data_IF_273846163911
#
_entry.id   IF_273846163911
#
_cell.length_a   1.000
_cell.length_b   1.000
_cell.length_c   1.000
_cell.angle_alpha   90.00
_cell.angle_beta   90.00
_cell.angle_gamma   90.00
#
_symmetry.space_group_name_H-M   'P 1'
#
loop_
_entity.id
_entity.type
_entity.pdbx_description
1 polymer ?
#
# COMPACT_ATOMS: atom_id res chain seq x y z
N UNK A 1 37.23 -26.45 -2.84
CA UNK A 1 37.38 -25.08 -2.72
C UNK A 1 36.65 -24.69 -3.46
N UNK A 2 35.34 -23.74 -3.28
CA UNK A 2 34.60 -23.13 -4.06
C UNK A 2 34.83 -21.74 -4.48
N UNK A 3 35.51 -21.36 -5.75
CA UNK A 3 35.95 -20.05 -5.73
C UNK A 3 34.79 -19.22 -5.44
N UNK A 4 35.24 -18.23 -4.56
CA UNK A 4 34.33 -17.07 -4.15
C UNK A 4 34.46 -16.13 -4.91
N UNK A 5 33.59 -16.14 -6.55
CA UNK A 5 34.00 -14.80 -7.12
C UNK A 5 33.41 -13.58 -6.24
N UNK A 6 34.18 -12.41 -6.82
CA UNK A 6 34.17 -11.62 -5.78
C UNK A 6 32.28 -10.82 -6.43
N UNK A 7 31.86 -10.40 -5.60
CA UNK A 7 30.26 -9.80 -5.98
C UNK A 7 30.85 -8.38 -6.65
N UNK A 8 30.54 -7.44 -8.07
CA UNK A 8 30.43 -6.69 -8.00
C UNK A 8 29.66 -5.82 -7.42
N UNK A 9 30.17 -4.27 -7.19
CA UNK A 9 29.58 -3.13 -6.80
C UNK A 9 27.89 -2.62 -7.45
N UNK A 10 28.06 -3.52 -8.21
CA UNK A 10 26.26 -3.45 -9.41
C UNK A 10 25.48 -4.53 -8.76
N UNK A 11 26.09 -5.30 -8.57
CA UNK A 11 25.30 -6.76 -7.88
C UNK A 11 24.97 -6.44 -6.67
N UNK A 12 25.64 -5.63 -5.81
CA UNK A 12 25.82 -5.67 -4.56
C UNK A 12 24.48 -4.17 -4.33
N UNK A 13 24.16 -3.22 -5.15
CA UNK A 13 23.53 -2.37 -5.56
C UNK A 13 22.01 -2.81 -6.06
N UNK A 14 22.05 -3.48 -7.16
CA UNK A 14 20.89 -4.30 -7.24
C UNK A 14 20.23 -4.93 -6.34
N UNK A 15 20.71 -5.58 -5.31
CA UNK A 15 20.62 -6.44 -4.12
C UNK A 15 19.56 -5.85 -2.99
N UNK A 16 20.54 -5.02 -2.85
CA UNK A 16 20.17 -3.82 -1.70
C UNK A 16 18.64 -2.83 -2.16
N UNK A 17 18.88 -2.91 -3.49
CA UNK A 17 17.52 -1.65 -4.21
C UNK A 17 16.29 -3.18 -4.28
N UNK A 18 16.38 -3.99 -4.23
CA UNK A 18 15.37 -5.16 -4.53
C UNK A 18 14.92 -5.35 -3.27
N UNK A 19 15.84 -5.51 -1.86
CA UNK A 19 15.23 -5.94 -0.70
C UNK A 19 14.53 -4.66 -0.05
N UNK A 20 15.17 -3.41 0.18
CA UNK A 20 14.40 -2.21 0.23
C UNK A 20 13.38 -2.14 -0.55
N UNK A 21 12.58 -2.25 -1.95
CA UNK A 21 11.69 -1.88 -2.20
C UNK A 21 10.71 -3.23 -1.93
N UNK A 22 11.28 -4.59 -1.99
CA UNK A 22 9.92 -5.70 -1.19
C UNK A 22 9.84 -5.57 -0.13
N UNK A 23 10.43 -4.86 0.51
CA UNK A 23 10.31 -4.16 2.31
C UNK A 23 9.14 -3.41 2.15
N UNK A 24 9.58 -2.47 1.09
CA UNK A 24 8.54 -1.14 1.43
C UNK A 24 7.25 -1.39 0.62
N UNK A 25 7.10 -2.22 0.06
CA UNK A 25 5.81 -2.70 -1.27
C UNK A 25 4.99 -3.58 0.13
N UNK A 26 5.76 -4.25 0.25
CA UNK A 26 5.32 -5.65 1.31
C UNK A 26 4.25 -4.98 2.58
N UNK A 27 5.15 -4.07 2.86
CA UNK A 27 4.49 -3.49 4.56
C UNK A 27 3.46 -2.72 4.21
N UNK A 28 3.45 -2.21 3.40
CA UNK A 28 2.44 -1.34 2.78
C UNK A 28 1.16 -2.20 2.53
N UNK A 29 1.37 -2.93 1.62
CA UNK A 29 -0.12 -3.94 1.10
C UNK A 29 -0.06 -4.40 1.94
N UNK A 30 0.64 -5.43 2.76
CA UNK A 30 -0.17 -5.95 4.20
C UNK A 30 -1.32 -5.56 4.69
N UNK A 31 -0.93 -4.30 5.31
CA UNK A 31 -1.49 -3.64 6.13
C UNK A 31 -3.57 -3.50 5.29
N UNK A 32 -3.07 -2.83 4.52
CA UNK A 32 -4.96 -2.92 3.81
C UNK A 32 -5.08 -3.87 3.35
N UNK A 33 -4.34 -5.40 3.06
CA UNK A 33 -5.09 -6.70 2.51
C UNK A 33 -5.75 -6.87 4.02
N UNK A 34 -4.77 -6.71 5.51
CA UNK A 34 -5.18 -7.32 6.75
C UNK A 34 -6.90 -6.88 6.83
N UNK A 35 -6.42 -5.56 6.94
CA UNK A 35 -7.89 -4.76 7.34
C UNK A 35 -8.87 -5.26 6.57
N UNK A 36 -8.82 -5.24 5.04
CA UNK A 36 -10.02 -5.93 4.56
C UNK A 36 -10.30 -7.43 4.62
N UNK A 37 -9.01 -7.85 5.16
CA UNK A 37 -10.11 -9.61 5.36
C UNK A 37 -10.89 -9.72 6.50
N UNK A 38 -10.14 -8.70 7.49
CA UNK A 38 -11.31 -8.56 8.82
C UNK A 38 -12.54 -7.69 9.03
N UNK A 39 -12.75 -6.48 7.90
CA UNK A 39 -13.60 -5.92 8.07
C UNK A 39 -14.53 -5.70 6.79
N UNK A 40 -14.34 -6.33 5.44
CA UNK A 40 -14.63 -6.63 4.52
C UNK A 40 -15.03 -4.53 3.59
N UNK A 41 -14.23 -4.03 4.57
CA UNK A 41 -13.94 -2.70 4.00
C UNK A 41 -12.46 -1.82 3.78
N UNK A 42 -12.66 -1.00 3.42
CA UNK A 42 -11.25 -0.67 3.23
C UNK A 42 -11.84 1.30 3.90
N UNK A 43 -10.72 1.10 5.30
CA UNK A 43 -11.16 2.28 5.95
C UNK A 43 -10.90 3.39 5.22
N UNK A 44 -11.34 4.73 5.56
CA UNK A 44 -10.79 6.32 5.11
C UNK A 44 -9.37 6.61 5.68
N UNK A 45 -8.69 6.02 6.42
CA UNK A 45 -7.07 6.40 6.89
C UNK A 45 -6.59 5.64 5.80
N UNK A 46 -6.61 4.56 5.15
CA UNK A 46 -5.73 4.27 4.50
C UNK A 46 -6.36 5.38 2.83
N UNK A 47 -7.33 5.46 2.64
CA UNK A 47 -7.60 6.73 1.84
C UNK A 47 -7.33 7.65 1.58
N UNK A 48 -6.78 8.44 2.73
CA UNK A 48 -6.24 9.83 3.22
C UNK A 48 -4.72 9.73 3.53
N UNK A 49 -4.45 8.38 3.67
CA UNK A 49 -2.81 8.28 3.26
C UNK A 49 -2.52 8.36 1.80
N UNK A 50 -2.90 7.43 0.49
CA UNK A 50 -2.78 7.68 -0.60
C UNK A 50 -2.99 9.34 -1.16
N UNK A 51 -4.69 9.76 -0.59
CA UNK A 51 -4.39 11.26 -1.20
C UNK A 51 -3.17 12.11 -0.69
N UNK A 52 -2.80 12.28 0.59
CA UNK A 52 -1.84 12.97 1.19
C UNK A 52 -0.54 12.83 0.35
N UNK A 53 -0.17 11.56 0.50
CA UNK A 53 1.08 10.91 -0.50
C UNK A 53 0.86 11.29 -2.23
N UNK A 54 -0.02 11.22 -2.45
CA UNK A 54 -0.56 11.80 -3.67
C UNK A 54 -0.32 13.18 -3.95
N UNK A 55 -0.90 14.01 -2.84
CA UNK A 55 -0.99 15.01 -3.06
C UNK A 55 0.47 16.17 -3.19
N UNK A 56 1.78 15.40 -2.35
CA UNK A 56 2.67 15.99 -1.82
C UNK A 56 3.77 15.12 -2.89
N UNK A 57 3.50 14.20 -3.41
CA UNK A 57 4.07 13.86 -4.96
C UNK A 57 3.66 14.82 -5.54
N UNK A 58 2.50 15.29 -6.38
CA UNK A 58 1.72 16.14 -7.33
C UNK A 58 2.55 17.27 -6.96
N UNK A 59 2.88 17.86 -5.90
CA UNK A 59 3.04 19.32 -5.35
C UNK A 59 5.07 19.33 -5.43
N UNK A 60 5.24 18.29 -5.31
CA UNK A 60 6.84 18.12 -5.40
C UNK A 60 7.15 17.58 -6.87
N UNK A 61 6.64 17.18 -7.57
CA UNK A 61 6.48 17.30 -9.34
C UNK A 61 6.61 18.38 -10.39
N UNK A 62 6.10 19.53 -9.62
CA UNK A 62 6.28 21.11 -9.73
C UNK A 62 7.64 21.61 -9.45
N UNK A 63 8.36 21.28 -8.45
CA UNK A 63 9.23 22.24 -8.04
C UNK A 63 10.44 21.00 -8.70
N UNK A 64 10.68 20.17 -8.76
CA UNK A 64 11.54 19.19 -9.19
C UNK A 64 11.89 19.38 -10.65
N UNK A 65 12.85 19.57 -11.19
CA UNK A 65 13.39 19.60 -12.78
C UNK A 65 13.50 17.72 -13.38
N UNK A 66 13.03 17.62 -14.46
CA UNK A 66 12.94 16.39 -15.27
C UNK A 66 14.57 15.42 -15.10
N UNK A 67 14.15 14.72 -13.85
CA UNK A 67 15.77 14.03 -13.58
C UNK A 67 15.30 12.92 -14.52
N UNK A 68 16.65 12.34 -14.95
CA UNK A 68 16.60 11.35 -16.01
C UNK A 68 16.19 9.59 -15.38
N UNK A 69 16.19 9.81 -13.91
CA UNK A 69 15.72 8.50 -13.40
C UNK A 69 14.31 8.11 -13.03
N UNK A 70 13.78 9.39 -13.13
CA UNK A 70 11.96 10.02 -12.72
C UNK A 70 11.08 9.88 -14.16
N UNK A 71 11.37 8.99 -15.21
CA UNK A 71 10.06 9.16 -16.39
C UNK A 71 9.00 9.19 -15.94
N UNK A 72 8.43 8.91 -15.12
CA UNK A 72 7.17 8.68 -14.81
C UNK A 72 6.82 9.45 -14.18
N UNK A 73 7.21 10.17 -13.10
CA UNK A 73 6.37 11.55 -11.86
C UNK A 73 6.51 12.64 -12.95
N UNK A 74 7.53 13.33 -13.59
CA UNK A 74 7.50 14.59 -14.18
C UNK A 74 6.70 14.28 -15.66
N UNK A 75 6.45 13.34 -16.24
CA UNK A 75 5.47 13.19 -17.28
C UNK A 75 3.79 13.76 -17.08
N UNK A 76 3.69 14.30 -18.16
CA UNK A 76 2.37 14.34 -17.79
C UNK A 76 1.12 13.57 -17.58
N UNK A 77 1.60 11.78 -17.76
CA UNK A 77 0.71 11.16 -17.08
C UNK A 77 0.70 10.53 -16.17
N UNK A 78 1.77 10.72 -15.34
CA UNK A 78 2.18 10.32 -13.83
C UNK A 78 1.49 11.49 -12.89
N UNK A 79 1.52 12.97 -13.64
CA UNK A 79 0.86 14.10 -12.99
C UNK A 79 -0.50 13.49 -13.07
N UNK A 80 -1.17 13.20 -14.09
CA UNK A 80 -2.21 12.60 -14.06
C UNK A 80 -2.68 11.81 -12.71
N UNK A 81 -2.21 10.64 -13.04
CA UNK A 81 -2.66 9.35 -11.93
C UNK A 81 -2.26 9.70 -11.06
N UNK A 82 -1.84 11.17 -9.59
CA UNK A 82 -1.25 11.64 -8.91
C UNK A 82 -2.48 12.64 -8.46
N UNK A 83 -3.39 13.37 -9.52
CA UNK A 83 -4.56 14.27 -9.50
C UNK A 83 -5.56 12.92 -9.02
N UNK A 84 -5.73 12.09 -9.70
CA UNK A 84 -6.75 11.21 -9.25
C UNK A 84 -7.09 11.10 -8.15
N UNK A 85 -6.48 10.48 -7.06
CA UNK A 85 -7.15 10.93 -5.48
C UNK A 85 -7.39 12.41 -4.55
N UNK A 86 -7.13 13.02 -5.21
CA UNK A 86 -7.38 14.69 -5.31
C UNK A 86 -8.64 14.98 -5.98
N UNK A 87 -9.07 14.33 -7.33
CA UNK A 87 -10.48 14.67 -7.93
C UNK A 87 -11.55 13.67 -7.38
N UNK A 88 -11.35 12.16 -6.58
CA UNK A 88 -12.49 11.44 -6.13
C UNK A 88 -12.43 12.17 -4.70
N UNK A 89 -11.58 13.03 -3.42
CA UNK A 89 -11.64 13.48 -2.79
C UNK A 89 -12.83 15.01 -3.13
N UNK A 90 -12.51 15.79 -3.83
CA UNK A 90 -13.79 16.73 -4.47
C UNK A 90 -14.44 16.06 -4.74
N UNK A 91 -14.59 15.22 -5.14
CA UNK A 91 -16.42 14.14 -5.90
C UNK A 91 -16.76 13.91 -4.24
N UNK A 92 -16.55 13.24 -4.07
CA UNK A 92 -16.97 13.21 -2.59
C UNK A 92 -17.89 13.91 -1.46
N UNK A 93 -17.02 15.57 -1.35
CA UNK A 93 -17.55 16.42 -1.36
C UNK A 93 -18.93 17.07 -1.96
N UNK A 94 -18.96 16.89 -3.05
CA UNK A 94 -20.22 17.28 -3.62
C UNK A 94 -21.33 15.94 -3.59
N UNK A 95 -20.99 15.37 -3.04
CA UNK A 95 -21.93 14.08 -2.97
C UNK A 95 -22.63 14.29 -1.94
N UNK A 96 -24.59 14.12 -2.19
CA UNK A 96 -25.37 14.58 -0.82
C UNK A 96 -25.28 13.36 -0.12
N UNK A 97 -24.77 12.48 -0.09
CA UNK A 97 -24.56 11.16 1.19
C UNK A 97 -22.68 10.94 1.16
N UNK A 98 -21.92 11.26 1.63
CA UNK A 98 -20.53 11.10 1.91
C UNK A 98 -20.69 9.72 2.90
N UNK A 99 -20.59 8.96 2.45
CA UNK A 99 -20.44 7.21 3.09
C UNK A 99 -19.41 7.06 2.30
N UNK A 100 -17.57 7.44 3.20
CA UNK A 100 -16.71 6.49 2.82
C UNK A 100 -16.38 5.11 3.27
N UNK A 101 -17.74 4.99 3.59
CA UNK A 101 -18.40 3.25 4.01
C UNK A 101 -18.65 3.11 2.30
N UNK A 102 -17.48 1.93 1.90
CA UNK A 102 -17.54 1.58 0.49
C UNK A 102 -18.87 0.71 -0.01
N UNK A 103 -19.39 0.23 1.45
CA UNK A 103 -20.49 -0.87 1.44
C UNK A 103 -22.00 -0.20 1.38
N UNK A 104 -21.93 0.91 1.63
CA UNK A 104 -23.33 1.59 1.57
C UNK A 104 -23.37 2.64 0.71
N UNK A 105 -22.15 3.19 -0.17
CA UNK A 105 -22.07 4.02 -1.31
C UNK A 105 -22.60 3.07 -2.59
N UNK A 106 -23.27 3.50 -3.61
CA UNK A 106 -23.33 3.36 -4.80
C UNK A 106 -22.21 2.64 -5.52
N UNK A 107 -22.63 1.28 -6.14
CA UNK A 107 -21.41 0.31 -6.43
C UNK A 107 -20.56 1.42 -8.08
N UNK A 108 -20.71 2.10 -8.24
CA UNK A 108 -20.01 3.43 -9.55
C UNK A 108 -19.23 3.85 -8.22
N UNK A 109 -19.25 4.27 -6.91
CA UNK A 109 -18.61 5.01 -6.60
C UNK A 109 -17.81 4.29 -5.64
N UNK A 110 -17.96 3.36 -5.39
CA UNK A 110 -17.32 1.92 -4.82
C UNK A 110 -15.97 1.71 -6.14
N UNK A 111 -16.43 1.24 -7.20
CA UNK A 111 -15.73 1.03 -8.44
C UNK A 111 -14.52 2.09 -8.88
N UNK A 112 -15.06 3.16 -8.51
CA UNK A 112 -14.01 4.47 -8.73
C UNK A 112 -13.05 4.50 -7.36
N UNK A 113 -13.80 4.45 -6.45
CA UNK A 113 -12.94 3.74 -5.66
C UNK A 113 -11.66 3.32 -5.51
N UNK A 114 -12.10 2.10 -6.08
CA UNK A 114 -11.36 0.77 -5.84
C UNK A 114 -10.37 0.87 -6.89
N UNK A 115 -10.69 1.85 -8.21
CA UNK A 115 -9.59 1.87 -9.28
C UNK A 115 -8.89 2.93 -9.18
N UNK A 116 -9.08 4.31 -8.27
CA UNK A 116 -8.39 5.54 -8.14
C UNK A 116 -6.88 4.65 -7.02
N UNK A 117 -7.25 4.04 -6.02
CA UNK A 117 -6.42 3.36 -5.24
C UNK A 117 -6.01 2.35 -5.76
N UNK A 118 -6.52 1.40 -6.77
CA UNK A 118 -5.70 0.72 -7.30
C UNK A 118 -4.74 0.89 -8.35
N UNK A 119 -4.92 2.22 -8.86
CA UNK A 119 -3.67 2.98 -9.46
C UNK A 119 -3.22 3.55 -8.97
N UNK A 120 -3.25 4.42 -7.73
CA UNK A 120 -2.51 5.40 -7.37
C UNK A 120 -1.11 4.99 -6.28
N UNK A 121 -2.32 3.93 -5.52
CA UNK A 121 -1.31 3.28 -4.46
C UNK A 121 0.15 2.42 -5.02
N UNK A 122 -0.14 1.91 -5.97
CA UNK A 122 1.49 1.24 -6.73
C UNK A 122 1.52 2.00 -7.18
N UNK A 123 1.35 3.12 -7.76
CA UNK A 123 2.14 3.66 -8.42
C UNK A 123 3.00 5.41 -7.61
N UNK A 124 2.37 5.75 -6.30
CA UNK A 124 2.89 5.79 -5.09
C UNK A 124 4.35 5.35 -4.74
N UNK A 125 3.56 3.56 -4.30
CA UNK A 125 5.01 3.11 -3.68
C UNK A 125 6.55 2.85 -5.34
N UNK A 126 6.14 2.48 -6.21
CA UNK A 126 7.25 3.13 -6.71
C UNK A 126 7.27 4.50 -7.23
N UNK A 127 6.90 5.59 -6.94
CA UNK A 127 7.80 6.74 -6.77
C UNK A 127 8.42 7.19 -5.56
N UNK A 128 7.62 6.56 -4.26
CA UNK A 128 8.57 6.47 -2.95
C UNK A 128 9.77 5.80 -3.30
N UNK A 129 9.70 4.27 -3.72
CA UNK A 129 10.88 3.44 -4.46
C UNK A 129 11.84 4.40 -5.08
N UNK A 130 11.42 4.59 -6.23
CA UNK A 130 12.60 5.45 -6.76
C UNK A 130 12.71 6.42 -6.11
N UNK A 131 12.53 7.61 -5.05
CA UNK A 131 13.15 8.77 -4.60
C UNK A 131 13.61 8.23 -3.38
N UNK A 132 13.47 6.87 -2.17
CA UNK A 132 14.06 6.70 -1.25
C UNK A 132 15.30 6.18 -1.97
N UNK A 133 15.51 5.41 -2.68
CA UNK A 133 16.39 4.65 -3.41
C UNK A 133 17.17 5.18 -4.85
N UNK A 134 18.20 5.69 -4.88
CA UNK A 134 19.06 6.42 -5.60
C UNK A 134 19.21 4.96 -6.61
N UNK A 135 19.14 5.07 -7.74
CA UNK A 135 19.65 3.69 -9.01
C UNK A 135 18.61 2.88 -9.15
N UNK A 136 17.01 2.90 -8.33
CA UNK A 136 16.30 2.03 -9.12
C UNK A 136 16.25 1.50 -10.37
N UNK A 137 16.43 2.45 -11.34
CA UNK A 137 17.27 2.35 -12.96
C UNK A 137 17.99 1.08 -12.84
N UNK A 138 18.98 0.31 -12.13
CA UNK A 138 19.46 -0.88 -12.06
C UNK A 138 18.70 -2.30 -12.05
N UNK A 139 17.72 -2.17 -11.38
CA UNK A 139 16.67 -3.51 -11.72
C UNK A 139 16.17 -3.69 -13.26
N UNK A 140 17.00 -3.77 -14.32
CA UNK A 140 17.48 -4.07 -15.40
C UNK A 140 16.65 -5.78 -15.24
N UNK A 141 17.44 -6.62 -14.78
CA UNK A 141 16.57 -8.14 -14.87
C UNK A 141 15.18 -8.38 -14.05
N UNK A 142 14.56 -8.67 -15.46
CA UNK A 142 13.08 -8.88 -15.48
C UNK A 142 12.31 -10.17 -14.45
N UNK A 143 13.71 -11.00 -13.80
CA UNK A 143 13.20 -12.44 -12.81
C UNK A 143 13.43 -11.54 -11.27
N UNK A 144 13.74 -10.26 -11.09
CA UNK A 144 14.19 -9.61 -10.16
C UNK A 144 12.43 -9.33 -10.17
N UNK A 145 12.22 -8.22 -11.00
CA UNK A 145 11.28 -7.49 -11.09
C UNK A 145 9.37 -8.47 -10.90
N UNK A 146 10.06 -9.86 -11.55
CA UNK A 146 8.65 -10.82 -11.27
C UNK A 146 8.66 -11.40 -9.91
N UNK A 147 10.01 -11.47 -9.05
CA UNK A 147 10.00 -11.74 -7.92
C UNK A 147 9.16 -11.04 -6.88
N UNK A 148 9.81 -9.68 -7.04
CA UNK A 148 9.01 -8.08 -6.38
C UNK A 148 7.42 -8.36 -6.29
N UNK A 149 6.83 -8.63 -7.96
CA UNK A 149 5.37 -8.60 -7.95
C UNK A 149 5.09 -10.17 -7.69
N UNK A 150 5.63 -11.27 -7.37
CA UNK A 150 5.28 -12.37 -6.58
C UNK A 150 5.18 -12.51 -5.31
N UNK A 151 5.95 -12.40 -4.44
CA UNK A 151 6.32 -12.01 -3.04
C UNK A 151 5.52 -10.68 -2.89
N UNK A 152 5.12 -9.48 -3.49
CA UNK A 152 3.93 -8.10 -3.45
C UNK A 152 2.61 -9.43 -3.48
N UNK A 153 2.18 -10.10 -4.77
CA UNK A 153 0.91 -11.32 -4.44
C UNK A 153 0.97 -12.05 -3.01
N UNK A 154 2.38 -12.24 -2.61
CA UNK A 154 1.92 -13.41 -1.79
C UNK A 154 1.39 -12.60 -0.44
N UNK A 155 2.02 -11.71 -0.08
CA UNK A 155 2.03 -10.81 0.96
C UNK A 155 0.62 -10.56 1.52
N UNK A 156 -0.36 -9.89 -0.53
CA UNK A 156 -1.66 -9.87 -0.32
C UNK A 156 -2.67 -10.53 0.10
N UNK A 157 -2.25 -11.91 -0.33
CA UNK A 157 -2.96 -13.25 0.01
C UNK A 157 -2.62 -13.38 1.72
N UNK A 158 -1.92 -13.50 2.02
CA UNK A 158 -1.35 -13.67 3.06
C UNK A 158 -1.92 -12.77 4.21
N UNK A 159 -1.67 -11.24 3.99
CA UNK A 159 -2.73 -10.24 5.19
C UNK A 159 -3.66 -10.37 4.67
N UNK A 160 -4.30 -11.14 3.80
CA UNK A 160 -5.85 -11.30 3.39
C UNK A 160 -6.11 -12.52 4.37
N UNK A 161 -5.79 -13.57 3.94
CA UNK A 161 -5.81 -14.64 5.17
C UNK A 161 -5.66 -14.72 7.01
N UNK A 162 -4.20 -13.96 7.08
CA UNK A 162 -4.67 -13.43 8.31
C UNK A 162 -5.63 -12.61 8.38
N UNK A 163 -6.12 -11.85 8.40
CA UNK A 163 -7.09 -10.59 8.48
C UNK A 163 -8.87 -11.59 8.24
N UNK A 164 -8.81 -12.86 7.77
CA UNK A 164 -9.95 -13.45 7.49
C UNK A 164 -10.20 -14.72 8.88
N UNK A 165 -9.11 -15.01 9.18
CA UNK A 165 -8.94 -15.67 10.05
C UNK A 165 -8.37 -14.95 11.57
N UNK A 166 -8.47 -14.08 11.65
CA UNK A 166 -8.25 -13.00 12.66
C UNK A 166 -8.71 -13.27 14.12
N UNK A 167 -9.90 -14.26 14.12
CA UNK A 167 -10.12 -14.86 15.23
C UNK A 167 -9.99 -15.73 15.97
N UNK A 168 -8.36 -16.83 15.14
CA UNK A 168 -7.75 -17.73 15.70
C UNK A 168 -6.49 -16.96 16.95
N UNK A 169 -6.44 -15.73 16.85
CA UNK A 169 -4.80 -15.37 17.65
C UNK A 169 -4.99 -14.06 17.80
N UNK A 170 -5.77 -12.95 17.59
CA UNK A 170 -6.03 -11.82 18.04
C UNK A 170 -7.94 -11.71 18.59
N UNK A 171 -7.54 -11.19 20.11
CA UNK A 171 -8.11 -10.83 20.68
C UNK A 171 -9.47 -9.68 20.62
N UNK A 172 -10.68 -9.67 20.90
CA UNK A 172 -11.31 -8.26 20.88
C UNK A 172 -10.92 -7.35 21.67
N UNK A 173 -9.95 -7.97 22.75
CA UNK A 173 -9.54 -6.84 23.51
C UNK A 173 -8.19 -6.15 22.65
N UNK A 174 -7.10 -6.80 21.82
CA UNK A 174 -6.53 -6.30 20.76
C UNK A 174 -6.94 -5.28 19.90
N UNK A 175 -8.30 -5.48 19.72
CA UNK A 175 -9.25 -4.51 18.43
C UNK A 175 -9.52 -3.50 19.32
N UNK A 176 -9.91 -3.59 20.25
CA UNK A 176 -10.60 -2.36 21.35
C UNK A 176 -9.13 -1.25 21.95
N UNK A 177 -8.49 -1.81 22.65
CA UNK A 177 -7.26 -1.23 23.00
C UNK A 177 -5.91 -0.58 21.94
N UNK A 178 -6.25 -1.16 20.51
CA UNK A 178 -5.68 -0.66 19.20
C UNK A 178 -6.53 0.82 18.55
N UNK A 179 -7.78 0.57 19.27
CA UNK A 179 -8.61 2.19 19.37
C UNK A 179 -9.43 1.88 17.65
N UNK A 180 -9.63 0.54 17.47
CA UNK A 180 -10.19 -0.17 16.15
C UNK A 180 -12.02 -0.45 16.34
N UNK A 181 -12.51 -0.41 15.31
CA UNK A 181 -13.51 -1.13 15.89
C UNK A 181 -13.66 -2.97 15.83
N UNK A 182 -14.76 -3.35 17.07
CA UNK A 182 -14.11 -4.79 17.42
C UNK A 182 -15.25 -5.22 16.42
N UNK A 183 -14.62 -6.19 15.55
CA UNK A 183 -15.59 -6.97 14.81
C UNK A 183 -16.58 -8.66 15.71
N UNK A 184 -17.64 -8.67 15.32
CA UNK A 184 -18.54 -9.97 15.81
C UNK A 184 -17.69 -11.16 15.98
N UNK A 185 -16.87 -11.36 15.04
CA UNK A 185 -16.25 -12.71 15.06
C UNK A 185 -14.91 -12.69 15.79
N UNK A 186 -14.28 -11.73 16.60
CA UNK A 186 -13.00 -12.16 17.08
C UNK A 186 -13.41 -12.73 18.73
N UNK A 187 -11.78 -13.11 18.96
CA UNK A 187 -11.98 -14.60 19.72
C UNK A 187 -11.72 -13.51 21.23
N UNK A 188 -13.20 -14.11 21.93
CA UNK A 188 -13.23 -13.57 23.12
C UNK A 188 -12.12 -13.98 24.32
N UNK A 189 -11.96 -13.06 24.87
CA UNK A 189 -11.20 -13.45 25.85
C UNK A 189 -12.09 -14.56 26.74
N UNK A 190 -10.39 -14.97 27.33
CA UNK A 190 -11.56 -16.26 28.00
C UNK A 190 -11.71 -16.20 29.41
N UNK A 191 -13.19 -16.58 29.69
CA UNK A 191 -13.72 -16.04 31.29
C UNK A 191 -12.38 -16.63 32.69
N UNK A 192 -11.72 -16.41 32.77
CA UNK A 192 -11.21 -17.04 34.26
C UNK A 192 -9.48 -16.76 33.80
N UNK A 193 -8.65 -16.08 33.04
CA UNK A 193 -7.70 -15.38 33.35
C UNK A 193 -7.90 -13.77 33.68
N UNK A 194 -8.08 -13.48 35.13
CA UNK A 194 -8.34 -12.64 35.72
C UNK A 194 -6.60 -11.70 35.46
N UNK A 195 -6.73 -9.76 36.11
CA UNK A 195 -7.55 -9.58 37.17
C UNK A 195 -6.68 -8.35 37.51
N UNK A 196 -7.68 -7.49 37.59
CA UNK A 196 -7.13 -6.06 38.51
C UNK A 196 -7.57 -4.91 37.47
#
# INVERSE_FOLDING_TARGET
>A
MSAHTPVTEEQEAEARAFMLSTIAISTSVFGIAFFYGVFNTIFFEHLFYVWVASTVAMVASLFVPPVDGLPGLVSWRGRFVLILPSVLMAWLLFSESPSLDIAETGWFEWLLALVVVGLSLPYLLVVLIVVAIPDVDQLRQPRLRGAILAICLATVIAGFLVGRYHYRFITCHDFAVSGNFVPDNCLKARPGTGSR
#
